data_IF_718434195621
#
_entry.id   IF_718434195621
#
_cell.length_a   1.000
_cell.length_b   1.000
_cell.length_c   1.000
_cell.angle_alpha   90.00
_cell.angle_beta   90.00
_cell.angle_gamma   90.00
#
_symmetry.space_group_name_H-M   'P 1'
#
loop_
_entity.id
_entity.type
_entity.pdbx_description
1 polymer ?
#
# COMPACT_ATOMS: atom_id res chain seq x y z
N UNK A 1 -9.05 4.25 5.72
CA UNK A 1 -8.28 4.20 5.71
C UNK A 1 -6.95 3.66 6.22
N UNK A 2 -6.75 2.32 6.38
CA UNK A 2 -5.50 1.20 7.33
C UNK A 2 -4.46 2.38 7.18
N UNK A 3 -3.93 2.72 8.87
CA UNK A 3 -3.03 3.72 9.26
C UNK A 3 -1.99 2.94 8.61
N UNK A 4 -1.52 1.94 8.28
CA UNK A 4 -0.54 1.41 8.33
C UNK A 4 -0.42 1.44 6.39
N UNK A 5 -1.03 1.47 5.54
CA UNK A 5 -0.75 1.79 4.18
C UNK A 5 -0.55 2.79 3.83
N UNK A 6 -0.86 3.99 4.25
CA UNK A 6 -0.71 5.72 4.40
C UNK A 6 1.11 5.57 4.27
N UNK A 7 1.36 5.53 5.03
CA UNK A 7 3.25 5.32 5.32
C UNK A 7 3.99 4.17 4.79
N UNK A 8 3.33 3.16 4.62
CA UNK A 8 4.18 2.21 3.81
C UNK A 8 4.28 2.29 2.32
N UNK A 9 2.97 2.98 1.48
CA UNK A 9 2.75 3.33 0.55
C UNK A 9 4.20 4.71 -0.04
N UNK A 10 3.75 5.47 0.83
CA UNK A 10 4.74 6.97 0.86
C UNK A 10 6.22 6.37 1.10
N UNK A 11 6.42 5.21 1.89
CA UNK A 11 7.97 5.03 2.07
C UNK A 11 8.74 4.49 -0.03
N UNK A 12 7.48 3.57 0.18
CA UNK A 12 7.84 2.45 -1.23
C UNK A 12 8.20 3.01 -2.49
N UNK A 13 7.17 4.12 -2.00
CA UNK A 13 7.17 5.47 -3.69
C UNK A 13 8.29 6.44 -3.39
N UNK A 14 9.20 6.47 -2.37
CA UNK A 14 9.86 7.02 -2.28
C UNK A 14 11.23 6.75 -2.40
N UNK A 15 11.35 5.09 -1.96
CA UNK A 15 12.21 4.16 -2.31
C UNK A 15 12.62 3.97 -3.98
N UNK A 16 11.80 4.11 -4.37
CA UNK A 16 10.96 3.32 -5.94
C UNK A 16 11.92 4.07 -6.47
N UNK A 17 11.09 5.65 -6.65
CA UNK A 17 11.79 6.95 -7.16
C UNK A 17 13.53 7.38 -7.06
N UNK A 18 13.98 7.30 -5.99
CA UNK A 18 15.15 6.87 -5.38
C UNK A 18 15.93 6.46 -5.71
N UNK A 19 15.92 4.89 -6.03
CA UNK A 19 16.65 3.94 -6.67
C UNK A 19 18.37 3.80 -5.75
N UNK A 20 17.82 4.19 -4.93
CA UNK A 20 18.74 3.82 -3.82
C UNK A 20 18.05 3.51 -2.28
N UNK A 21 18.56 2.37 -1.65
CA UNK A 21 17.88 1.76 -0.54
C UNK A 21 18.19 2.79 0.69
N UNK A 22 18.00 3.68 0.74
CA UNK A 22 17.90 4.18 2.43
C UNK A 22 16.84 4.63 3.02
N UNK A 23 16.42 4.05 4.40
CA UNK A 23 15.23 4.28 5.24
C UNK A 23 14.59 5.90 4.74
N UNK A 24 13.73 5.65 5.52
CA UNK A 24 12.88 7.30 5.75
C UNK A 24 13.63 7.93 6.79
N UNK A 25 13.59 8.87 7.57
CA UNK A 25 14.68 10.20 8.16
C UNK A 25 13.17 9.61 9.23
N UNK A 26 13.76 10.31 10.70
CA UNK A 26 13.06 10.46 11.42
C UNK A 26 11.64 11.91 11.64
N UNK A 27 12.54 12.47 10.57
CA UNK A 27 12.08 13.71 10.04
C UNK A 27 10.83 13.21 8.96
N UNK A 28 11.12 12.45 8.31
CA UNK A 28 10.07 12.01 6.92
C UNK A 28 8.92 11.37 7.73
N UNK A 29 9.26 10.71 9.06
CA UNK A 29 8.28 9.98 9.04
C UNK A 29 7.26 11.03 10.07
N UNK A 30 7.57 12.26 10.62
CA UNK A 30 6.86 12.87 10.97
C UNK A 30 6.29 13.80 10.08
N UNK A 31 7.03 14.12 9.12
CA UNK A 31 6.25 14.67 7.98
C UNK A 31 4.57 14.09 7.75
N UNK A 32 5.21 12.60 7.25
CA UNK A 32 4.16 11.71 7.02
C UNK A 32 2.89 11.95 7.50
N UNK A 33 3.02 12.02 9.07
CA UNK A 33 2.18 11.78 9.98
C UNK A 33 1.31 13.15 10.23
N UNK A 34 2.16 14.27 9.73
CA UNK A 34 1.40 15.38 9.63
C UNK A 34 0.55 15.73 8.56
N UNK A 35 0.72 15.10 7.19
CA UNK A 35 -0.12 14.73 5.95
C UNK A 35 -1.77 13.92 6.31
N UNK A 36 -1.04 12.97 7.11
CA UNK A 36 -1.84 12.27 7.77
C UNK A 36 -3.03 12.67 8.88
N UNK A 37 -2.58 13.34 9.53
CA UNK A 37 -3.35 14.16 10.72
C UNK A 37 -4.05 15.16 10.15
N UNK A 38 -3.70 15.69 8.30
CA UNK A 38 -4.27 17.24 8.02
C UNK A 38 -5.73 15.99 7.43
N UNK A 39 -5.67 15.11 6.97
CA UNK A 39 -6.27 14.17 6.15
C UNK A 39 -6.05 14.16 4.58
N UNK A 40 -4.37 14.17 4.23
CA UNK A 40 -3.82 14.36 2.89
C UNK A 40 -4.43 13.23 2.75
N UNK A 41 -5.27 12.59 1.56
CA UNK A 41 -5.19 11.45 0.67
C UNK A 41 -3.68 11.26 0.99
N UNK A 42 -4.12 9.71 0.35
CA UNK A 42 -2.33 8.87 0.18
C UNK A 42 -2.06 9.18 -1.41
N UNK A 43 -3.42 9.34 -2.28
CA UNK A 43 -2.31 9.52 -3.92
C UNK A 43 -2.08 11.14 -4.05
N UNK A 44 -2.88 11.97 -3.21
CA UNK A 44 -2.42 13.29 -3.00
C UNK A 44 -0.77 13.69 -2.99
N UNK A 45 -0.06 12.39 -1.71
CA UNK A 45 0.83 12.48 -1.27
C UNK A 45 1.57 11.90 -2.62
N UNK A 46 1.14 10.74 -2.64
CA UNK A 46 2.04 10.27 -3.89
C UNK A 46 2.57 10.62 -4.97
N UNK A 47 1.48 11.37 -5.74
CA UNK A 47 1.17 12.22 -6.85
C UNK A 47 2.40 13.36 -6.69
N UNK A 48 1.96 13.73 -5.46
CA UNK A 48 3.42 15.19 -4.55
C UNK A 48 4.81 14.85 -4.91
N UNK A 49 4.75 13.32 -4.12
CA UNK A 49 5.81 13.07 -4.03
C UNK A 49 6.49 13.09 -5.54
N UNK A 50 5.89 12.03 -6.45
CA UNK A 50 6.11 11.49 -7.98
C UNK A 50 6.64 13.19 -8.66
N UNK A 51 6.13 14.08 -8.62
CA UNK A 51 5.99 15.19 -8.73
C UNK A 51 7.19 16.12 -8.89
N UNK A 52 7.66 16.14 -7.67
CA UNK A 52 8.91 16.52 -6.65
C UNK A 52 9.82 15.90 -7.73
N UNK A 53 9.93 14.84 -7.74
CA UNK A 53 11.09 13.75 -8.50
C UNK A 53 11.30 14.11 -9.70
N UNK A 54 10.62 14.62 -10.70
CA UNK A 54 9.96 14.73 -11.54
C UNK A 54 10.85 16.17 -11.97
N UNK A 55 10.27 17.14 -11.12
CA UNK A 55 10.78 18.52 -11.23
C UNK A 55 11.86 18.89 -10.48
N UNK A 56 12.55 18.00 -10.23
CA UNK A 56 14.26 17.55 -9.36
C UNK A 56 15.07 17.07 -10.80
N UNK A 57 14.31 15.92 -11.40
CA UNK A 57 15.11 15.53 -12.65
C UNK A 57 15.48 16.34 -13.85
N UNK A 58 13.80 17.09 -14.14
CA UNK A 58 14.81 18.44 -14.61
C UNK A 58 15.13 18.79 -14.65
N UNK A 59 15.67 19.72 -13.57
CA UNK A 59 16.51 20.46 -13.25
C UNK A 59 18.13 20.40 -13.66
N UNK A 60 18.10 18.59 -13.99
CA UNK A 60 20.11 18.32 -14.31
C UNK A 60 20.68 18.47 -13.70
N UNK A 61 20.00 17.97 -11.82
CA UNK A 61 21.01 18.66 -10.30
C UNK A 61 21.54 16.94 -10.49
N UNK A 62 22.53 17.63 -9.92
CA UNK A 62 24.09 16.37 -9.69
C UNK A 62 23.78 15.85 -8.35
N UNK A 63 22.61 16.19 -7.79
CA UNK A 63 22.80 15.87 -6.18
C UNK A 63 21.19 15.05 -6.14
N UNK A 64 21.21 13.60 -5.56
CA UNK A 64 19.77 12.86 -5.32
C UNK A 64 19.10 13.44 -4.15
N UNK A 65 17.64 13.82 -4.45
CA UNK A 65 16.71 14.04 -2.87
C UNK A 65 17.39 12.99 -1.97
N UNK A 66 17.01 13.10 -0.37
CA UNK A 66 17.64 12.51 0.27
C UNK A 66 16.35 12.37 1.22
N UNK A 67 15.51 13.16 1.66
CA UNK A 67 14.57 13.23 2.41
C UNK A 67 12.91 13.66 1.82
N UNK A 68 11.61 12.90 2.47
CA UNK A 68 10.76 13.56 2.46
C UNK A 68 10.15 15.09 2.57
N UNK A 69 11.24 15.55 3.33
CA UNK A 69 11.44 16.89 3.17
C UNK A 69 11.04 17.67 2.17
N UNK A 70 12.44 17.78 1.19
CA UNK A 70 11.95 17.68 -0.49
C UNK A 70 10.70 18.07 -0.72
N UNK A 71 9.74 16.70 -0.39
CA UNK A 71 8.55 16.44 -1.59
C UNK A 71 7.41 17.54 -0.56
N UNK A 72 7.87 18.20 0.42
CA UNK A 72 7.00 18.28 1.13
C UNK A 72 6.26 19.98 0.63
N UNK A 73 6.63 20.97 -0.45
CA UNK A 73 5.76 22.06 -0.53
C UNK A 73 5.33 21.44 -2.25
N UNK A 74 5.37 20.18 -3.02
CA UNK A 74 4.82 19.60 -3.89
C UNK A 74 3.69 19.03 -3.53
N UNK A 75 3.79 18.14 -2.20
CA UNK A 75 2.59 17.58 -1.93
C UNK A 75 1.47 18.34 -1.17
N UNK A 76 1.62 19.60 -0.37
CA UNK A 76 0.59 20.68 -0.22
C UNK A 76 0.37 21.40 -1.09
N UNK A 77 1.10 21.51 -2.32
CA UNK A 77 0.56 22.40 -3.56
C UNK A 77 -0.88 21.53 -4.34
N UNK A 78 -0.46 19.64 -4.32
CA UNK A 78 -1.21 19.00 -4.58
C UNK A 78 -2.13 18.56 -4.16
N UNK A 79 -2.60 18.82 -2.51
CA UNK A 79 -3.41 19.28 -1.62
C UNK A 79 -4.06 20.55 -1.94
N UNK A 80 -3.54 21.42 -1.79
CA UNK A 80 -4.50 22.65 -2.03
C UNK A 80 -5.37 22.33 -3.31
N UNK A 81 -5.01 22.29 -4.75
CA UNK A 81 -5.54 22.06 -5.92
C UNK A 81 -6.50 20.60 -5.71
N UNK A 82 -6.36 19.65 -4.94
CA UNK A 82 -7.58 18.73 -4.83
C UNK A 82 -8.45 19.35 -3.64
N UNK A 83 -8.15 20.15 -2.87
CA UNK A 83 -9.34 20.87 -1.90
C UNK A 83 -10.15 21.50 -2.88
N UNK A 84 -9.53 22.50 -3.72
CA UNK A 84 -9.90 23.96 -4.69
C UNK A 84 -10.76 23.28 -5.94
N UNK A 85 -10.76 22.04 -6.15
CA UNK A 85 -11.19 21.17 -6.99
C UNK A 85 -12.89 20.96 -6.55
N UNK A 86 -12.12 20.26 -5.09
CA UNK A 86 -14.14 19.68 -4.29
C UNK A 86 -14.57 20.40 -4.20
N UNK A 87 -14.46 22.02 -4.42
CA UNK A 87 -15.42 23.23 -3.35
C UNK A 87 -15.77 23.34 -4.71
N UNK A 88 -15.24 23.66 -6.39
CA UNK A 88 -15.66 23.89 -7.35
C UNK A 88 -16.81 23.09 -8.45
N UNK A 89 -17.12 21.52 -7.49
CA UNK A 89 -17.91 20.40 -8.06
C UNK A 89 -19.32 20.51 -7.88
N UNK A 90 -20.36 21.64 -7.37
CA UNK A 90 -21.33 21.12 -7.43
C UNK A 90 -22.48 21.84 -8.56
N UNK A 91 -21.78 22.48 -9.67
CA UNK A 91 -22.72 22.88 -10.75
C UNK A 91 -22.58 22.05 -12.38
N UNK A 92 -21.65 21.72 -12.59
CA UNK A 92 -21.63 20.57 -13.77
C UNK A 92 -21.46 19.44 -14.24
N UNK A 93 -22.64 18.54 -13.71
CA UNK A 93 -22.37 17.20 -14.00
C UNK A 93 -23.61 16.32 -14.51
N UNK A 94 -24.60 16.87 -15.32
CA UNK A 94 -25.29 16.44 -15.64
C UNK A 94 -25.77 15.80 -17.62
N UNK A 95 -24.46 16.36 -17.95
CA UNK A 95 -24.72 15.80 -19.60
C UNK A 95 -23.68 15.60 -20.31
N UNK A 96 -22.71 14.74 -19.67
CA UNK A 96 -21.51 13.44 -20.23
C UNK A 96 -22.12 12.03 -19.81
N UNK A 97 -23.10 11.55 -19.56
CA UNK A 97 -23.32 9.93 -19.40
C UNK A 97 -22.93 9.18 -20.60
N UNK A 98 -22.28 8.89 -20.49
CA UNK A 98 -22.23 7.40 -21.93
C UNK A 98 -20.80 6.74 -21.83
N UNK A 99 -19.84 7.74 -22.10
CA UNK A 99 -18.24 7.08 -22.55
C UNK A 99 -17.34 6.84 -21.45
N UNK A 100 -17.66 7.21 -19.87
CA UNK A 100 -16.48 7.40 -19.19
C UNK A 100 -16.22 6.83 -17.84
N UNK A 101 -16.91 5.66 -17.91
CA UNK A 101 -16.85 5.12 -16.72
C UNK A 101 -15.60 4.49 -16.44
N UNK A 102 -14.40 4.87 -17.17
CA UNK A 102 -13.15 4.53 -16.60
C UNK A 102 -12.79 5.90 -15.93
N UNK A 103 -13.02 6.89 -16.33
CA UNK A 103 -12.39 8.13 -15.03
C UNK A 103 -13.42 8.45 -14.28
N UNK A 104 -14.22 7.58 -13.75
CA UNK A 104 -14.96 7.65 -12.60
C UNK A 104 -14.03 7.09 -11.40
N UNK A 105 -13.05 5.63 -12.00
CA UNK A 105 -12.44 4.73 -10.96
C UNK A 105 -11.04 5.38 -10.71
N UNK A 106 -10.58 5.42 -9.63
CA UNK A 106 -9.20 5.68 -9.25
C UNK A 106 -7.92 5.07 -10.24
N UNK A 107 -8.24 3.57 -10.00
CA UNK A 107 -7.58 3.07 -11.36
C UNK A 107 -8.17 2.44 -12.57
N UNK A 108 -7.46 2.43 -13.55
CA UNK A 108 -7.92 1.63 -14.59
C UNK A 108 -8.98 0.66 -14.73
N UNK A 109 -9.80 0.01 -14.79
CA UNK A 109 -10.39 -1.40 -14.40
C UNK A 109 -9.69 -2.58 -15.68
N UNK A 110 -9.12 -2.61 -16.09
CA UNK A 110 -8.14 -3.62 -16.82
C UNK A 110 -6.98 -4.01 -15.92
N UNK A 111 -6.18 -2.91 -15.45
CA UNK A 111 -5.20 -2.86 -14.62
C UNK A 111 -5.81 -3.52 -13.11
N UNK A 112 -6.82 -3.44 -12.79
CA UNK A 112 -7.02 -4.01 -11.68
C UNK A 112 -7.47 -5.46 -11.93
N UNK A 113 -8.37 -5.45 -13.01
CA UNK A 113 -8.17 -6.99 -13.34
C UNK A 113 -7.01 -8.11 -13.56
N UNK A 114 -6.29 -6.92 -14.36
CA UNK A 114 -4.75 -8.02 -14.15
C UNK A 114 -4.08 -8.50 -13.07
N UNK A 115 -3.88 -7.61 -12.07
CA UNK A 115 -2.99 -7.56 -10.98
C UNK A 115 -4.23 -8.38 -10.14
N UNK A 116 -5.73 -8.53 -10.13
CA UNK A 116 -6.16 -10.01 -9.13
C UNK A 116 -6.06 -11.41 -9.59
N UNK A 117 -5.91 -10.97 -11.55
CA UNK A 117 -5.25 -12.34 -11.85
C UNK A 117 -4.18 -13.16 -11.48
N UNK A 118 -2.79 -11.92 -11.38
CA UNK A 118 -1.91 -12.04 -11.15
C UNK A 118 -1.45 -12.61 -9.29
N UNK A 119 -2.50 -11.83 -8.44
CA UNK A 119 -2.18 -12.65 -7.37
C UNK A 119 -2.86 -13.55 -7.18
N UNK A 120 -4.11 -14.05 -7.77
CA UNK A 120 -4.88 -15.62 -7.96
C UNK A 120 -3.76 -16.24 -8.10
N UNK A 121 -2.54 -16.58 -9.14
CA UNK A 121 -1.65 -17.48 -10.21
C UNK A 121 -0.80 -17.46 -8.98
N UNK A 122 -0.25 -16.57 -8.14
CA UNK A 122 0.69 -16.78 -6.63
C UNK A 122 -0.25 -17.36 -6.07
N UNK A 123 -0.91 -17.55 -5.26
CA UNK A 123 -1.86 -18.05 -4.45
C UNK A 123 -2.21 -19.27 -4.38
N UNK A 124 -1.86 -19.56 -5.85
CA UNK A 124 -2.25 -21.70 -6.52
C UNK A 124 -1.42 -21.86 -6.24
N UNK A 125 0.07 -21.13 -6.67
CA UNK A 125 1.45 -21.64 -6.88
C UNK A 125 1.84 -21.90 -5.14
N UNK A 126 1.44 -21.04 -4.32
CA UNK A 126 2.07 -21.18 -2.85
C UNK A 126 1.02 -22.04 -2.38
N UNK A 127 0.13 -22.46 -2.75
CA UNK A 127 -1.03 -23.65 -2.10
C UNK A 127 0.43 -25.00 -2.65
N UNK A 128 0.34 -25.08 -3.66
CA UNK A 128 0.84 -26.13 -4.24
C UNK A 128 2.24 -26.35 -3.82
N UNK A 129 3.16 -25.42 -3.48
CA UNK A 129 4.58 -25.37 -3.02
C UNK A 129 4.09 -25.45 -1.41
N UNK A 130 3.32 -25.24 -0.85
CA UNK A 130 3.13 -25.32 0.89
C UNK A 130 3.34 -26.80 1.39
N UNK A 131 4.09 -27.14 2.41
CA UNK A 131 4.19 -28.41 3.11
C UNK A 131 3.22 -28.44 4.16
N UNK A 132 2.83 -27.11 4.86
CA UNK A 132 1.25 -27.60 5.65
C UNK A 132 -0.10 -27.18 5.30
N UNK A 133 -0.66 -28.32 5.93
CA UNK A 133 -2.10 -28.85 5.31
C UNK A 133 -3.16 -27.24 5.81
N UNK A 134 -3.03 -26.71 7.04
CA UNK A 134 -3.24 -25.62 7.16
C UNK A 134 -2.99 -24.68 6.61
N UNK A 135 -2.22 -23.89 6.11
CA UNK A 135 -1.87 -22.75 5.44
C UNK A 135 -2.62 -23.31 4.16
N UNK A 136 -2.63 -24.49 3.64
CA UNK A 136 -2.61 -24.85 2.23
C UNK A 136 -4.20 -24.56 1.66
N UNK A 137 -4.75 -25.27 2.99
CA UNK A 137 -6.11 -24.86 3.05
C UNK A 137 -6.76 -23.43 3.01
N UNK A 138 -6.05 -22.62 3.98
CA UNK A 138 -6.76 -20.89 4.08
C UNK A 138 -6.33 -20.47 2.56
N UNK A 139 -4.93 -20.82 2.00
CA UNK A 139 -4.64 -20.26 0.80
C UNK A 139 -5.70 -20.74 -0.54
N UNK A 140 -6.15 -21.96 -0.14
CA UNK A 140 -7.22 -22.50 -1.33
C UNK A 140 -8.38 -21.76 -0.90
N UNK A 141 -8.63 -21.60 0.15
CA UNK A 141 -10.17 -20.30 0.32
C UNK A 141 -9.58 -19.19 -0.06
N UNK A 142 -8.61 -18.79 0.02
CA UNK A 142 -8.25 -17.49 -0.13
C UNK A 142 -8.44 -17.04 -1.65
N UNK A 143 -7.72 -18.35 -2.53
CA UNK A 143 -8.31 -18.29 -4.20
C UNK A 143 -9.74 -18.50 -4.17
N UNK A 144 -9.94 -19.01 -3.80
CA UNK A 144 -11.94 -18.57 -3.98
C UNK A 144 -12.31 -17.89 -3.79
N UNK A 145 -12.25 -17.06 -2.63
CA UNK A 145 -12.78 -15.96 -2.35
C UNK A 145 -12.43 -14.93 -3.86
N UNK A 146 -11.02 -14.65 -4.11
CA UNK A 146 -10.51 -13.86 -4.63
C UNK A 146 -10.97 -13.90 -6.21
N UNK A 147 -11.15 -15.53 -6.72
CA UNK A 147 -11.57 -15.31 -8.12
C UNK A 147 -13.41 -14.99 -7.67
N UNK A 148 -14.50 -15.00 -6.92
CA UNK A 148 -15.21 -14.72 -6.89
C UNK A 148 -15.40 -13.05 -6.77
N UNK A 149 -14.46 -12.30 -5.86
CA UNK A 149 -14.56 -10.91 -6.16
C UNK A 149 -14.13 -10.51 -7.94
N UNK A 150 -13.24 -11.22 -8.10
CA UNK A 150 -12.66 -10.80 -9.77
C UNK A 150 -14.08 -11.04 -10.24
N UNK A 151 -13.89 -11.92 -10.27
CA UNK A 151 -16.05 -11.87 -11.51
C UNK A 151 -16.80 -11.51 -11.14
N UNK A 152 -17.09 -10.65 -10.05
CA UNK A 152 -18.21 -9.70 -9.53
C UNK A 152 -17.19 -8.29 -10.02
N UNK A 153 -16.29 -8.16 -10.25
CA UNK A 153 -15.75 -6.85 -10.55
C UNK A 153 -15.57 -6.83 -12.01
N UNK A 154 -15.64 -7.94 -12.62
CA UNK A 154 -15.60 -8.00 -14.11
C UNK A 154 -16.77 -8.12 -14.45
N UNK A 155 -18.15 -8.58 -13.91
CA UNK A 155 -19.57 -8.15 -14.18
C UNK A 155 -20.27 -6.91 -13.97
N UNK A 156 -19.51 -6.28 -13.12
CA UNK A 156 -20.67 -5.18 -12.49
C UNK A 156 -20.18 -4.05 -13.32
N UNK A 157 -21.46 -3.82 -13.81
CA UNK A 157 -21.42 -2.01 -14.95
C UNK A 157 -20.61 -0.79 -14.22
N UNK A 158 -20.99 -1.06 -12.94
CA UNK A 158 -20.33 0.52 -12.13
C UNK A 158 -19.11 -0.46 -10.98
N UNK A 159 -18.22 -0.63 -10.94
CA UNK A 159 -17.52 -1.05 -9.54
C UNK A 159 -16.95 -0.09 -8.82
N UNK A 160 -16.94 -0.60 -7.94
CA UNK A 160 -16.60 -0.12 -6.42
C UNK A 160 -15.13 -0.41 -5.83
N UNK A 161 -14.01 0.42 -6.47
CA UNK A 161 -12.61 0.12 -5.97
C UNK A 161 -13.17 0.39 -4.26
N UNK A 162 -13.33 0.90 -3.68
CA UNK A 162 -13.47 0.88 -2.11
C UNK A 162 -14.10 -0.50 -1.52
N UNK A 163 -14.80 -0.73 -2.40
CA UNK A 163 -15.67 -1.99 -1.81
C UNK A 163 -14.63 -3.16 -2.25
N UNK A 164 -13.87 -3.15 -3.36
CA UNK A 164 -12.90 -3.91 -3.52
C UNK A 164 -12.02 -4.26 -2.91
N UNK A 165 -11.21 -2.75 -2.08
CA UNK A 165 -10.24 -2.82 -1.24
C UNK A 165 -10.32 -3.65 0.11
N UNK A 166 -11.44 -3.07 0.89
CA UNK A 166 -12.48 -3.89 1.64
C UNK A 166 -12.11 -5.26 1.71
N UNK A 167 -12.92 -5.91 0.76
CA UNK A 167 -12.51 -7.57 0.37
C UNK A 167 -11.64 -7.38 0.30
N UNK A 168 -10.16 -7.46 -0.51
CA UNK A 168 -9.09 -7.68 0.03
C UNK A 168 -8.50 -7.73 0.87
N UNK A 169 -8.25 -6.15 1.50
CA UNK A 169 -8.18 -6.28 2.83
C UNK A 169 -8.35 -7.42 4.19
N UNK A 170 -9.75 -8.10 3.55
CA UNK A 170 -10.35 -9.06 4.48
C UNK A 170 -9.41 -10.01 3.96
N UNK A 171 -9.23 -10.92 2.99
CA UNK A 171 -8.80 -11.96 2.37
C UNK A 171 -7.37 -11.55 2.96
N UNK A 172 -6.78 -10.83 3.23
CA UNK A 172 -4.89 -10.31 3.30
C UNK A 172 -4.92 -10.40 4.83
N UNK A 173 -6.00 -10.48 5.47
CA UNK A 173 -6.44 -10.23 7.37
C UNK A 173 -6.04 -12.22 7.40
N UNK A 174 -6.99 -12.45 6.67
CA UNK A 174 -7.23 -14.16 6.69
C UNK A 174 -5.90 -15.29 7.02
N UNK A 175 -5.37 -14.32 5.38
CA UNK A 175 -3.71 -15.27 5.02
C UNK A 175 -2.80 -14.92 6.33
N UNK A 176 -2.67 -13.49 6.34
CA UNK A 176 -1.48 -12.99 7.93
C UNK A 176 -2.27 -14.32 9.29
N UNK A 177 -2.98 -14.30 9.13
CA UNK A 177 -3.65 -15.11 10.78
C UNK A 177 -2.75 -16.31 10.57
N UNK A 178 -3.11 -16.86 9.40
CA UNK A 178 -3.07 -18.29 8.83
C UNK A 178 -1.11 -18.33 9.06
N UNK A 179 -0.95 -17.51 8.04
CA UNK A 179 0.69 -17.30 8.47
C UNK A 179 1.32 -17.00 9.86
N UNK A 180 1.16 -16.38 10.73
CA UNK A 180 1.69 -15.98 12.44
C UNK A 180 0.89 -17.78 13.08
N UNK A 181 -0.03 -18.16 12.77
CA UNK A 181 -0.02 -19.73 13.48
C UNK A 181 0.75 -20.59 12.70
N UNK A 182 1.25 -20.69 11.47
CA UNK A 182 2.15 -22.04 10.91
C UNK A 182 3.99 -21.26 10.95
N UNK A 183 4.00 -20.22 11.58
CA UNK A 183 5.28 -19.75 11.87
C UNK A 183 5.67 -20.25 13.32
N UNK A 184 6.94 -20.99 13.16
CA UNK A 184 7.55 -21.57 14.16
C UNK A 184 7.78 -20.70 15.25
N UNK A 185 7.75 -21.49 16.50
CA UNK A 185 8.43 -20.18 17.57
C UNK A 185 10.03 -20.04 17.43
N UNK A 186 10.80 -20.62 17.35
CA UNK A 186 12.04 -20.34 17.21
C UNK A 186 12.21 -18.74 16.01
N UNK A 187 11.20 -19.78 14.79
CA UNK A 187 11.54 -18.39 13.57
C UNK A 187 10.94 -16.87 13.60
N UNK A 188 9.81 -17.30 14.38
CA UNK A 188 9.35 -16.03 15.03
C UNK A 188 10.34 -15.18 16.31
N UNK A 189 10.99 -15.83 16.59
CA UNK A 189 11.73 -15.05 17.37
C UNK A 189 13.16 -14.11 16.77
N UNK A 190 13.73 -14.58 16.50
CA UNK A 190 14.70 -14.37 15.17
C UNK A 190 14.59 -13.59 14.53
N UNK A 191 13.32 -13.64 13.93
CA UNK A 191 12.89 -12.24 12.94
C UNK A 191 12.21 -10.99 13.96
N UNK A 192 11.74 -11.16 14.73
CA UNK A 192 11.40 -10.26 16.12
C UNK A 192 12.74 -9.62 16.33
N UNK A 193 13.75 -10.63 16.86
CA UNK A 193 15.18 -10.13 16.97
C UNK A 193 15.74 -8.91 15.75
N UNK A 194 15.68 -9.70 15.06
CA UNK A 194 16.29 -8.61 13.50
C UNK A 194 15.35 -7.39 13.53
N UNK A 195 13.93 -7.53 13.67
CA UNK A 195 13.24 -6.04 13.85
C UNK A 195 13.14 -5.31 14.72
N UNK A 196 13.65 -5.89 15.94
CA UNK A 196 14.06 -5.26 17.24
C UNK A 196 14.98 -4.58 16.99
N UNK A 197 16.15 -4.57 16.14
CA UNK A 197 17.54 -4.20 16.10
C UNK A 197 17.38 -3.37 15.25
N UNK A 198 16.58 -3.52 14.21
CA UNK A 198 16.23 -2.15 13.38
C UNK A 198 15.65 -1.05 13.42
N UNK A 199 14.66 -1.19 14.52
CA UNK A 199 13.77 -0.40 15.50
C UNK A 199 14.50 -0.17 16.54
N UNK A 200 15.79 -0.51 16.79
CA UNK A 200 16.14 0.18 17.98
C UNK A 200 17.07 1.71 17.87
N UNK A 201 17.34 2.32 16.82
CA UNK A 201 17.91 3.47 16.52
C UNK A 201 16.51 4.49 16.73
N UNK A 202 14.71 3.89 16.45
CA UNK A 202 14.00 4.78 15.92
C UNK A 202 13.21 5.14 17.42
N UNK A 203 13.25 3.94 18.36
CA UNK A 203 12.52 3.98 19.42
C UNK A 203 12.24 5.09 20.51
N UNK A 204 13.66 5.73 20.51
CA UNK A 204 13.46 7.27 21.35
C UNK A 204 12.73 8.54 20.92
N UNK A 205 12.41 7.65 19.43
CA UNK A 205 11.88 9.00 18.39
C UNK A 205 10.16 8.68 18.66
N UNK A 206 9.76 7.82 18.54
CA UNK A 206 8.79 7.16 18.54
C UNK A 206 7.65 6.92 19.44
N UNK A 207 6.68 7.03 19.53
CA UNK A 207 5.22 7.28 20.54
C UNK A 207 5.24 5.41 20.80
N UNK A 208 4.65 4.76 21.88
CA UNK A 208 4.91 3.68 22.12
C UNK A 208 3.93 2.84 20.75
N UNK A 209 2.61 3.16 20.62
CA UNK A 209 1.38 2.99 19.96
C UNK A 209 2.23 2.80 18.72
N UNK A 210 2.61 4.16 17.64
CA UNK A 210 3.39 4.16 16.32
C UNK A 210 4.68 2.91 16.60
N UNK A 211 5.46 2.56 17.55
CA UNK A 211 6.25 1.56 17.53
C UNK A 211 5.64 0.25 17.63
N UNK A 212 4.64 0.11 18.32
CA UNK A 212 3.91 -1.34 18.43
C UNK A 212 3.92 -1.89 16.98
N UNK A 213 2.71 -0.68 16.06
CA UNK A 213 2.83 -0.93 14.77
C UNK A 213 3.19 -1.13 14.15
N UNK A 214 4.68 -0.23 13.90
CA UNK A 214 5.50 -0.55 12.99
C UNK A 214 6.21 -1.67 13.12
N UNK A 215 6.14 -1.89 14.30
CA UNK A 215 6.87 -3.49 14.64
C UNK A 215 6.12 -4.80 14.01
N UNK A 216 4.69 -5.02 13.94
CA UNK A 216 3.23 -5.16 13.68
C UNK A 216 4.16 -5.90 11.81
N UNK A 217 3.77 -4.55 11.78
CA UNK A 217 3.70 -4.44 10.30
C UNK A 217 5.46 -4.72 9.39
N UNK A 218 6.46 -4.33 10.12
CA UNK A 218 7.47 -5.26 9.56
C UNK A 218 7.83 -6.73 9.87
N UNK A 219 6.87 -7.29 10.68
CA UNK A 219 7.05 -8.52 10.88
C UNK A 219 6.01 -9.37 9.95
N UNK A 220 4.99 -8.79 9.84
CA UNK A 220 4.25 -9.26 8.55
C UNK A 220 5.07 -9.00 6.81
N UNK A 221 5.50 -8.34 7.00
CA UNK A 221 6.21 -8.00 5.53
C UNK A 221 7.22 -8.80 5.60
N UNK A 222 8.18 -9.57 6.63
CA UNK A 222 9.01 -10.80 6.73
C UNK A 222 8.32 -11.96 6.37
N UNK A 223 7.30 -12.46 7.27
CA UNK A 223 6.59 -13.61 7.20
C UNK A 223 6.14 -13.44 5.45
N UNK A 224 5.06 -12.41 4.92
CA UNK A 224 5.06 -12.18 3.74
C UNK A 224 6.11 -12.70 2.65
N UNK A 225 7.26 -12.36 2.76
CA UNK A 225 8.44 -12.62 2.11
C UNK A 225 9.24 -13.50 2.36
N UNK A 226 8.91 -14.69 3.03
CA UNK A 226 9.29 -15.81 3.51
C UNK A 226 8.87 -16.88 3.53
N UNK A 227 7.31 -16.43 3.19
CA UNK A 227 6.24 -17.51 2.86
C UNK A 227 5.95 -17.28 1.46
N UNK A 228 6.19 -16.63 0.52
CA UNK A 228 6.12 -16.25 -0.59
C UNK A 228 4.59 -15.20 -0.55
N UNK A 229 3.58 -15.65 0.34
CA UNK A 229 2.21 -14.73 -0.13
C UNK A 229 2.03 -13.12 -0.65
N UNK A 230 1.93 -13.24 -1.52
CA UNK A 230 1.39 -11.83 -2.13
C UNK A 230 0.75 -10.79 -1.18
N UNK A 231 0.64 -9.11 -1.82
CA UNK A 231 0.02 -8.36 -0.99
C UNK A 231 -1.18 -8.43 -1.98
N UNK A 232 -2.60 -8.81 -1.65
CA UNK A 232 -3.63 -8.26 -2.69
C UNK A 232 -4.16 -6.64 -2.68
N UNK A 233 -3.65 -6.11 -2.08
CA UNK A 233 -4.44 -4.26 -2.06
C UNK A 233 -4.12 -3.84 -3.35
N UNK A 234 -5.27 -3.37 -3.61
CA UNK A 234 -5.14 -2.47 -4.73
C UNK A 234 -4.27 -0.83 -5.44
N UNK A 235 -3.04 -0.74 -4.04
CA UNK A 235 -2.45 -0.28 -3.94
C UNK A 235 -1.03 -0.32 -4.43
N UNK A 236 -0.87 -1.54 -4.99
CA UNK A 236 0.05 -2.73 -5.41
C UNK A 236 -0.18 -3.01 -6.88
N UNK A 237 -0.96 -1.83 -7.72
CA UNK A 237 -1.52 -1.88 -9.20
C UNK A 237 -0.65 -1.16 -9.97
#
# INVERSE_FOLDING_TARGET
MNYFSYFSEIEDTFIRRRGKHLWLSPIDWALMESWKERGVPLHVALRGIEHAFDSHEAKKHKRSVKTLLYCEEEVEAQYAEWLESRVGSHDQAEEAEAEDADRELPFPRQAVLEHLRGALDQLNQREEKTSSEELGEVLSRAAKLLSEIRDDYESAPKPDARKLEESLTGIERLLNDALRSSVSTKQSTEIEKEIKQQLRPYRAHMEKAVYQQTFDNLLLKRLREQYGVPRLSLFYL
#
